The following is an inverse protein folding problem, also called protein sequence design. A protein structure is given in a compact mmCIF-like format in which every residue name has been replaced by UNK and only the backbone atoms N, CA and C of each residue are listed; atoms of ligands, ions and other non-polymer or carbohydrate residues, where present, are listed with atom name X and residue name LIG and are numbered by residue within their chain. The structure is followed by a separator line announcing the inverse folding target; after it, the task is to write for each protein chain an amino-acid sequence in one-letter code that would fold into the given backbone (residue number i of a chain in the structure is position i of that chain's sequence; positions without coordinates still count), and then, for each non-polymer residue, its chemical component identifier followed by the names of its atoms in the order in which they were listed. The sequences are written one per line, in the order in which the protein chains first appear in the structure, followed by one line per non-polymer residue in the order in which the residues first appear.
data_IF_375439366251
#
_entry.id   IF_375439366251
#
_cell.length_a   1.000
_cell.length_b   1.000
_cell.length_c   1.000
_cell.angle_alpha   90.00
_cell.angle_beta   90.00
_cell.angle_gamma   90.00
#
_symmetry.space_group_name_H-M   'P 1'
#
loop_
_entity.id
_entity.type
_entity.pdbx_description
1 polymer ?
#
# COMPACT_ATOMS: atom_id res chain seq x y z
N UNK A 1 -1.83 14.07 -12.66
CA UNK A 1 -2.14 13.07 -11.57
C UNK A 1 -3.50 12.53 -11.81
N UNK A 2 -3.77 11.36 -12.01
CA UNK A 2 -5.16 10.50 -11.96
C UNK A 2 -5.53 10.78 -10.79
N UNK A 3 -7.06 10.92 -10.82
CA UNK A 3 -7.96 11.16 -9.53
C UNK A 3 -8.85 9.88 -9.84
N UNK A 4 -9.38 9.68 -8.38
CA UNK A 4 -10.81 9.23 -8.30
C UNK A 4 -11.80 9.58 -9.29
N UNK A 5 -12.58 8.70 -9.81
CA UNK A 5 -13.67 9.05 -10.80
C UNK A 5 -14.83 8.13 -10.37
N UNK A 6 -16.03 8.51 -11.25
CA UNK A 6 -17.18 7.65 -11.26
C UNK A 6 -16.99 7.32 -12.46
N UNK A 7 -18.55 6.17 -12.56
CA UNK A 7 -18.86 5.32 -14.12
C UNK A 7 -20.10 4.94 -14.23
N UNK A 8 -21.01 5.67 -14.52
CA UNK A 8 -22.43 5.10 -15.23
C UNK A 8 -22.14 3.79 -15.92
N UNK A 9 -22.70 2.87 -14.81
CA UNK A 9 -23.30 1.94 -15.79
C UNK A 9 -24.56 1.19 -15.56
N UNK A 10 -24.45 0.98 -17.42
CA UNK A 10 -25.77 0.22 -17.57
C UNK A 10 -25.78 -1.44 -18.15
N UNK A 11 -26.96 -1.66 -17.72
CA UNK A 11 -26.67 -3.41 -17.89
C UNK A 11 -28.15 -3.73 -18.45
N UNK A 12 -27.26 -4.65 -19.85
CA UNK A 12 -28.76 -5.20 -20.41
C UNK A 12 -29.53 -5.97 -19.58
N UNK A 13 -30.72 -6.45 -19.30
CA UNK A 13 -31.64 -7.16 -18.79
C UNK A 13 -30.81 -8.56 -18.00
N UNK A 14 -30.32 -9.65 -19.32
CA UNK A 14 -29.51 -10.61 -18.87
C UNK A 14 -28.20 -10.66 -18.37
N UNK A 15 -27.80 -9.53 -18.30
CA UNK A 15 -26.39 -8.69 -17.54
C UNK A 15 -26.79 -8.51 -16.05
N UNK A 16 -27.73 -7.56 -15.83
CA UNK A 16 -28.65 -7.65 -14.79
C UNK A 16 -28.55 -8.77 -13.91
N UNK A 17 -29.47 -9.36 -14.31
CA UNK A 17 -29.33 -10.83 -13.98
C UNK A 17 -28.11 -11.77 -12.96
N UNK A 18 -27.33 -11.68 -14.51
CA UNK A 18 -25.87 -12.45 -13.35
C UNK A 18 -24.95 -11.21 -12.53
N UNK A 19 -25.43 -9.81 -13.07
CA UNK A 19 -24.58 -8.90 -11.92
C UNK A 19 -25.13 -9.09 -10.37
N UNK A 20 -26.79 -9.72 -10.29
CA UNK A 20 -27.41 -9.52 -9.13
C UNK A 20 -27.07 -11.15 -8.40
N UNK A 21 -27.03 -11.86 -9.18
CA UNK A 21 -25.99 -13.20 -8.56
C UNK A 21 -24.91 -12.71 -8.34
N UNK A 22 -23.90 -11.75 -8.81
CA UNK A 22 -22.78 -12.24 -8.73
C UNK A 22 -22.88 -11.25 -7.23
N UNK A 23 -23.69 -10.06 -7.07
CA UNK A 23 -23.92 -9.71 -5.77
C UNK A 23 -24.27 -10.43 -4.70
N UNK A 24 -25.16 -11.66 -4.36
CA UNK A 24 -25.59 -12.24 -3.71
C UNK A 24 -24.97 -13.36 -3.34
N UNK A 25 -23.90 -13.72 -4.01
CA UNK A 25 -22.42 -14.63 -3.89
C UNK A 25 -21.31 -14.05 -3.23
N UNK A 26 -21.73 -12.59 -3.43
CA UNK A 26 -20.47 -11.50 -2.95
C UNK A 26 -19.31 -11.93 -3.99
N UNK A 27 -19.86 -12.48 -5.01
CA UNK A 27 -18.14 -12.60 -6.05
C UNK A 27 -18.11 -11.29 -7.37
N UNK A 28 -16.79 -10.91 -7.87
CA UNK A 28 -16.54 -10.02 -8.40
C UNK A 28 -17.48 -10.37 -9.73
N UNK A 29 -18.32 -8.60 -10.06
CA UNK A 29 -19.07 -9.06 -11.50
C UNK A 29 -18.13 -8.27 -12.66
N UNK A 30 -18.15 -8.45 -14.22
CA UNK A 30 -17.03 -7.99 -15.15
C UNK A 30 -18.09 -7.93 -16.04
N UNK A 31 -18.27 -6.72 -16.69
CA UNK A 31 -18.31 -6.42 -17.72
C UNK A 31 -17.91 -5.85 -18.99
N UNK A 32 -17.82 -5.83 -20.29
CA UNK A 32 -17.26 -5.25 -21.69
C UNK A 32 -17.70 -4.15 -21.58
N UNK A 33 -16.56 -3.03 -21.57
CA UNK A 33 -17.77 -1.56 -21.93
C UNK A 33 -16.88 -0.94 -22.70
N UNK A 34 -17.43 0.44 -23.70
CA UNK A 34 -16.93 1.01 -24.60
C UNK A 34 -15.29 1.32 -23.95
N UNK A 35 -14.05 1.27 -24.50
CA UNK A 35 -13.06 1.77 -24.00
C UNK A 35 -12.45 3.08 -23.23
N UNK A 36 -12.30 3.23 -22.24
CA UNK A 36 -11.99 4.39 -21.17
C UNK A 36 -10.31 4.32 -20.83
N UNK A 37 -10.20 5.72 -20.39
CA UNK A 37 -8.87 5.93 -19.95
C UNK A 37 -8.67 6.05 -18.04
N UNK A 38 -8.44 4.98 -17.27
CA UNK A 38 -8.88 5.66 -15.60
C UNK A 38 -7.88 4.42 -15.42
N UNK A 39 -6.80 5.18 -14.21
CA UNK A 39 -5.56 4.19 -13.08
C UNK A 39 -6.66 3.12 -12.71
N UNK A 40 -5.68 1.97 -12.66
CA UNK A 40 -6.28 0.92 -11.94
C UNK A 40 -5.81 0.71 -10.47
N UNK A 41 -4.71 1.92 -10.21
CA UNK A 41 -4.12 1.83 -8.93
C UNK A 41 -5.46 3.16 -8.12
N UNK A 42 -6.09 3.77 -8.97
CA UNK A 42 -7.46 4.66 -8.34
C UNK A 42 -8.32 4.45 -8.55
N UNK A 43 -9.41 4.56 -7.22
CA UNK A 43 -11.03 4.05 -6.92
C UNK A 43 -11.85 4.57 -8.13
N UNK A 44 -12.43 3.63 -8.63
CA UNK A 44 -13.75 4.05 -9.41
C UNK A 44 -14.82 3.83 -8.98
N UNK A 45 -16.16 4.42 -8.66
CA UNK A 45 -17.21 4.81 -8.08
C UNK A 45 -18.09 3.69 -9.27
N UNK A 46 -18.63 2.83 -9.06
CA UNK A 46 -19.49 2.20 -10.52
C UNK A 46 -21.39 2.81 -9.75
N UNK A 47 -21.98 3.70 -10.53
CA UNK A 47 -23.31 3.76 -10.44
C UNK A 47 -24.41 3.21 -11.23
N UNK A 48 -24.32 1.50 -10.42
CA UNK A 48 -25.46 0.94 -11.59
C UNK A 48 -26.71 1.76 -12.05
N UNK A 49 -27.14 1.69 -13.01
CA UNK A 49 -28.42 3.02 -13.73
C UNK A 49 -29.34 1.51 -14.01
N UNK A 50 -30.35 1.08 -13.52
CA UNK A 50 -31.61 0.24 -14.30
C UNK A 50 -32.89 1.35 -14.02
N UNK A 51 -33.38 1.18 -14.94
CA UNK A 51 -35.14 2.27 -14.94
C UNK A 51 -34.97 3.62 -14.59
N UNK A 52 -33.53 4.08 -15.05
CA UNK A 52 -32.99 4.89 -14.78
C UNK A 52 -33.49 5.80 -13.65
N UNK A 53 -33.23 4.85 -12.89
CA UNK A 53 -32.76 4.73 -11.63
C UNK A 53 -31.08 4.21 -10.99
N UNK A 54 -30.89 5.21 -10.04
CA UNK A 54 -29.17 4.08 -9.57
C UNK A 54 -29.76 3.29 -8.62
N UNK A 55 -29.90 1.73 -8.55
CA UNK A 55 -30.15 0.97 -7.62
C UNK A 55 -28.88 0.22 -6.76
N UNK A 56 -27.86 0.96 -7.09
CA UNK A 56 -26.20 -0.24 -6.78
C UNK A 56 -24.79 1.04 -6.44
N UNK A 57 -24.33 1.20 -6.03
CA UNK A 57 -22.93 0.97 -5.52
C UNK A 57 -21.84 0.18 -6.04
N UNK A 58 -20.68 0.23 -6.58
CA UNK A 58 -19.81 -0.30 -6.27
C UNK A 58 -18.46 0.06 -6.67
N UNK A 59 -17.38 -0.66 -6.49
CA UNK A 59 -16.11 -0.51 -6.65
C UNK A 59 -15.52 -1.31 -7.85
N UNK A 60 -14.89 -0.05 -9.04
CA UNK A 60 -14.92 -0.35 -10.00
C UNK A 60 -13.34 -0.85 -10.46
N UNK A 61 -12.84 -1.28 -11.25
CA UNK A 61 -11.23 -1.23 -11.96
C UNK A 61 -11.75 -1.44 -13.35
N UNK A 62 -10.86 -0.99 -13.98
CA UNK A 62 -10.39 -1.30 -15.55
C UNK A 62 -9.64 -2.25 -15.97
N UNK A 63 -10.44 -3.48 -15.86
CA UNK A 63 -9.39 -4.66 -16.22
C UNK A 63 -8.69 -4.65 -18.02
N UNK A 64 -8.04 -5.37 -18.38
CA UNK A 64 -7.62 -5.60 -19.67
C UNK A 64 -8.68 -5.69 -20.76
N UNK A 65 -8.09 -5.19 -21.92
CA UNK A 65 -8.76 -4.90 -23.11
C UNK A 65 -9.81 -6.08 -23.38
N UNK A 66 -11.03 -5.87 -23.79
CA UNK A 66 -12.17 -7.07 -24.37
C UNK A 66 -12.63 -7.20 -25.14
N UNK A 67 -12.03 -6.70 -26.12
CA UNK A 67 -11.57 -6.56 -27.30
C UNK A 67 -11.67 -5.39 -28.31
N UNK A 68 -11.93 -5.28 -29.24
CA UNK A 68 -11.42 -3.85 -30.38
C UNK A 68 -12.10 -2.97 -29.88
N UNK A 69 -12.13 -1.52 -29.20
CA UNK A 69 -12.73 -0.38 -28.65
C UNK A 69 -13.67 -1.16 -26.84
N UNK A 70 -12.98 -1.78 -26.66
CA UNK A 70 -14.13 -2.43 -25.60
C UNK A 70 -12.53 -2.51 -24.30
N UNK A 71 -12.89 -2.48 -23.14
CA UNK A 71 -12.35 -2.51 -21.98
C UNK A 71 -13.23 -3.32 -21.23
N UNK A 72 -12.43 -4.30 -20.38
CA UNK A 72 -13.09 -4.85 -18.92
C UNK A 72 -13.34 -3.94 -17.90
N UNK A 73 -14.35 -3.97 -17.80
CA UNK A 73 -15.06 -3.41 -16.07
C UNK A 73 -15.11 -4.25 -15.19
N UNK A 74 -14.17 -4.19 -14.22
CA UNK A 74 -14.76 -5.42 -12.92
C UNK A 74 -15.62 -4.35 -11.94
N UNK A 75 -15.82 -5.19 -11.28
CA UNK A 75 -16.89 -4.10 -10.15
C UNK A 75 -17.06 -4.93 -9.04
N UNK A 76 -16.84 -4.76 -7.88
CA UNK A 76 -15.94 -5.25 -6.37
C UNK A 76 -16.92 -4.76 -5.67
N UNK A 77 -17.42 -5.31 -4.20
CA UNK A 77 -17.25 -4.52 -2.95
C UNK A 77 -19.49 -3.82 -3.48
N UNK A 78 -20.24 -4.23 -3.97
CA UNK A 78 -21.27 -3.73 -4.34
C UNK A 78 -22.31 -3.65 -3.40
N UNK A 79 -22.83 -2.72 -2.80
CA UNK A 79 -23.94 -2.07 -2.06
C UNK A 79 -25.20 -1.76 -2.74
N UNK A 80 -26.30 -2.35 -2.45
CA UNK A 80 -27.55 -1.77 -3.00
C UNK A 80 -28.08 -0.84 -2.07
N UNK A 81 -28.74 0.57 -2.32
CA UNK A 81 -29.22 1.77 -2.55
C UNK A 81 -30.74 0.73 -1.55
N UNK A 82 -30.76 1.05 -0.32
CA UNK A 82 -32.12 0.77 0.65
C UNK A 82 -33.20 1.31 -0.28
N UNK A 83 -33.21 2.56 -1.04
CA UNK A 83 -34.47 3.35 -1.86
C UNK A 83 -33.75 3.77 -3.13
N UNK A 84 -34.41 2.87 -4.54
CA UNK A 84 -33.31 3.44 -5.57
C UNK A 84 -33.70 4.89 -6.18
N UNK A 85 -32.26 5.32 -5.90
CA UNK A 85 -32.55 7.40 -6.44
C UNK A 85 -32.49 7.20 -7.79
N UNK A 86 -33.80 8.48 -8.05
CA UNK A 86 -34.02 8.65 -9.34
C UNK A 86 -32.92 9.74 -9.93
N UNK A 87 -32.19 9.09 -11.47
CA UNK A 87 -31.25 9.99 -12.03
C UNK A 87 -31.91 11.32 -12.31
N UNK A 88 -33.04 11.65 -12.70
CA UNK A 88 -33.63 12.70 -12.91
C UNK A 88 -33.67 13.62 -11.64
N UNK A 89 -33.94 13.36 -10.47
CA UNK A 89 -33.78 13.81 -9.03
C UNK A 89 -32.78 14.23 -9.02
N UNK A 90 -31.77 13.36 -9.20
CA UNK A 90 -30.21 13.87 -9.08
C UNK A 90 -29.62 14.97 -9.77
N UNK A 91 -29.69 14.78 -11.32
CA UNK A 91 -29.17 15.67 -12.43
C UNK A 91 -30.11 16.87 -11.77
N UNK A 92 -31.37 17.04 -11.69
CA UNK A 92 -32.36 18.43 -11.23
C UNK A 92 -31.66 19.14 -10.20
N UNK A 93 -30.69 18.41 -8.76
CA UNK A 93 -29.60 19.11 -7.68
C UNK A 93 -28.70 18.96 -8.19
N UNK A 94 -27.94 18.57 -10.03
CA UNK A 94 -26.57 19.34 -9.68
C UNK A 94 -26.22 20.45 -9.89
N UNK A 95 -25.19 21.48 -9.97
CA UNK A 95 -24.95 22.18 -9.99
C UNK A 95 -24.87 22.55 -11.82
N UNK A 96 -25.88 23.78 -12.40
CA UNK A 96 -25.73 23.78 -13.31
C UNK A 96 -24.57 23.56 -14.93
N UNK A 97 -23.59 24.05 -14.46
CA UNK A 97 -21.75 23.61 -15.17
C UNK A 97 -21.56 21.83 -15.27
N UNK A 98 -22.56 20.94 -14.60
CA UNK A 98 -22.19 19.77 -14.55
C UNK A 98 -23.11 19.00 -14.90
N UNK A 99 -24.31 19.67 -14.99
CA UNK A 99 -25.74 18.85 -15.12
C UNK A 99 -25.75 18.22 -16.96
N UNK A 100 -25.43 19.14 -17.61
CA UNK A 100 -25.23 18.46 -19.12
C UNK A 100 -24.27 17.32 -19.21
N UNK A 101 -22.96 17.05 -18.63
CA UNK A 101 -22.19 16.71 -19.04
C UNK A 101 -22.13 14.94 -18.18
N UNK A 102 -22.83 15.08 -16.95
CA UNK A 102 -23.39 13.99 -15.84
C UNK A 102 -24.79 13.49 -16.43
N UNK A 103 -25.64 13.90 -17.10
CA UNK A 103 -26.89 13.69 -17.82
C UNK A 103 -26.11 12.51 -18.97
N UNK A 104 -25.91 12.75 -19.92
CA UNK A 104 -24.93 12.40 -20.84
C UNK A 104 -24.22 11.39 -20.87
N UNK A 105 -23.89 11.24 -19.44
CA UNK A 105 -23.23 9.60 -18.87
C UNK A 105 -24.20 8.47 -18.15
N UNK A 106 -25.38 9.30 -17.33
CA UNK A 106 -26.24 8.69 -16.80
C UNK A 106 -27.49 8.42 -18.04
N UNK A 107 -27.01 8.69 -19.18
CA UNK A 107 -27.59 8.29 -20.51
C UNK A 107 -27.17 6.95 -21.55
N UNK A 108 -26.15 7.19 -21.37
CA UNK A 108 -25.33 5.98 -22.51
C UNK A 108 -24.08 5.64 -21.45
N UNK A 109 -24.11 5.60 -20.12
CA UNK A 109 -22.95 5.01 -19.72
C UNK A 109 -21.66 5.90 -19.84
N UNK A 110 -20.45 5.28 -19.04
CA UNK A 110 -19.12 5.85 -19.14
C UNK A 110 -18.71 6.37 -17.98
N UNK A 111 -17.78 7.04 -17.89
CA UNK A 111 -16.64 7.56 -17.36
C UNK A 111 -17.41 9.18 -17.20
N UNK A 112 -17.06 9.58 -15.67
CA UNK A 112 -18.21 10.99 -15.54
C UNK A 112 -16.68 11.95 -15.41
N UNK A 113 -16.82 13.07 -15.90
CA UNK A 113 -15.30 14.28 -15.19
C UNK A 113 -15.14 14.35 -14.13
N UNK A 114 -13.59 14.50 -13.32
CA UNK A 114 -13.70 14.56 -12.05
C UNK A 114 -14.75 16.03 -11.62
N UNK A 115 -15.01 16.65 -11.76
CA UNK A 115 -15.89 17.95 -11.25
C UNK A 115 -17.43 16.98 -11.60
N UNK A 116 -18.04 16.29 -12.38
CA UNK A 116 -19.11 15.57 -12.35
C UNK A 116 -19.29 14.76 -11.44
N UNK A 117 -18.23 13.99 -11.15
CA UNK A 117 -17.82 12.97 -10.36
C UNK A 117 -18.14 13.25 -8.79
N UNK A 118 -17.57 14.48 -8.47
CA UNK A 118 -17.64 15.34 -7.30
C UNK A 118 -18.57 15.68 -6.63
N UNK A 119 -19.71 16.17 -7.73
CA UNK A 119 -21.09 17.33 -8.02
C UNK A 119 -21.92 16.15 -7.44
N UNK A 120 -21.50 14.49 -8.01
CA UNK A 120 -22.80 13.60 -7.98
C UNK A 120 -22.23 12.91 -6.53
N UNK A 121 -21.21 13.07 -6.38
CA UNK A 121 -21.28 12.22 -4.47
C UNK A 121 -21.84 13.26 -3.64
N UNK A 122 -21.70 14.93 -3.67
CA UNK A 122 -22.40 15.54 -2.81
C UNK A 122 -23.85 15.49 -3.07
N UNK A 123 -24.42 15.50 -4.13
CA UNK A 123 -25.75 15.03 -4.48
C UNK A 123 -26.75 14.23 -4.06
N UNK A 124 -25.70 12.86 -4.07
CA UNK A 124 -26.07 11.30 -3.63
C UNK A 124 -26.32 11.77 -2.18
N UNK A 125 -24.97 11.81 -1.37
CA UNK A 125 -24.91 11.96 0.05
C UNK A 125 -26.31 12.90 0.38
N UNK A 126 -26.19 14.10 -0.05
CA UNK A 126 -27.88 15.17 0.24
C UNK A 126 -29.28 14.31 -0.01
N UNK A 127 -29.29 13.80 -1.27
CA UNK A 127 -30.49 13.14 -1.42
C UNK A 127 -30.94 11.23 -0.39
N UNK A 128 -29.48 10.75 -0.48
CA UNK A 128 -29.40 9.74 0.43
C UNK A 128 -28.17 9.58 1.20
N UNK A 129 -28.47 9.81 2.33
CA UNK A 129 -27.69 10.53 3.33
C UNK A 129 -27.16 8.94 3.76
N UNK A 130 -28.04 7.77 4.05
CA UNK A 130 -27.34 6.50 4.12
C UNK A 130 -27.40 5.68 2.97
N UNK A 131 -26.85 6.25 2.23
CA UNK A 131 -26.97 5.24 0.36
C UNK A 131 -25.55 4.37 1.18
N UNK A 132 -24.54 4.83 1.56
CA UNK A 132 -23.22 4.27 1.19
C UNK A 132 -22.07 5.16 1.69
N UNK A 133 -21.33 3.81 2.97
CA UNK A 133 -20.04 4.45 3.41
C UNK A 133 -18.97 4.85 2.38
N UNK A 134 -18.99 3.52 1.44
CA UNK A 134 -18.15 3.95 0.38
C UNK A 134 -18.10 5.26 -0.67
N UNK A 135 -18.96 6.36 0.22
CA UNK A 135 -18.64 7.80 -0.98
C UNK A 135 -18.58 8.60 0.05
N UNK A 136 -18.38 8.34 1.48
CA UNK A 136 -18.19 9.34 2.53
C UNK A 136 -16.39 9.39 2.32
N UNK A 137 -15.77 8.79 1.77
CA UNK A 137 -14.34 8.58 1.79
C UNK A 137 -14.40 9.72 0.16
N UNK A 138 -14.74 10.05 -0.27
CA UNK A 138 -14.72 10.73 -2.01
C UNK A 138 -15.44 12.21 -1.39
N UNK A 139 -16.05 12.57 -0.11
CA UNK A 139 -16.50 13.45 0.16
C UNK A 139 -15.52 15.02 -0.01
N UNK A 140 -16.28 16.42 -0.05
CA UNK A 140 -15.60 17.50 0.00
C UNK A 140 -14.90 17.71 1.63
N UNK A 141 -15.48 17.32 1.76
CA UNK A 141 -15.04 17.36 3.87
C UNK A 141 -13.36 16.34 3.71
N UNK A 142 -13.52 15.23 3.19
CA UNK A 142 -11.90 14.64 3.49
C UNK A 142 -10.98 15.44 2.57
N UNK A 143 -11.28 15.81 1.40
CA UNK A 143 -10.63 16.54 0.31
C UNK A 143 -9.99 17.66 0.99
N UNK A 144 -10.74 18.20 1.77
CA UNK A 144 -10.34 19.80 2.55
C UNK A 144 -9.73 19.40 3.51
N UNK A 145 -9.65 18.38 4.10
CA UNK A 145 -9.01 18.26 5.41
C UNK A 145 -7.53 17.61 5.34
N UNK A 146 -7.60 16.94 3.40
CA UNK A 146 -6.36 16.37 3.39
C UNK A 146 -5.39 17.48 2.68
N UNK A 147 -6.07 18.41 1.89
CA UNK A 147 -5.35 19.96 1.64
C UNK A 147 -4.79 20.95 2.46
N UNK A 148 -5.87 20.69 3.80
CA UNK A 148 -5.21 21.89 4.80
C UNK A 148 -3.79 20.83 5.69
N UNK A 149 -3.25 19.75 5.19
CA UNK A 149 -2.50 19.58 5.86
C UNK A 149 -0.84 19.86 5.26
N UNK A 150 -0.12 20.10 6.35
CA UNK A 150 1.27 20.80 5.87
C UNK A 150 1.57 19.65 4.78
N UNK A 151 2.89 20.79 3.99
CA UNK A 151 3.32 19.59 3.58
C UNK A 151 4.86 19.05 4.01
N UNK A 152 4.95 19.43 5.37
CA UNK A 152 6.17 18.21 5.80
C UNK A 152 4.71 16.98 6.16
N UNK A 153 3.73 17.09 6.89
CA UNK A 153 3.07 16.07 6.96
C UNK A 153 2.52 14.86 5.80
N UNK A 154 2.11 15.97 4.68
CA UNK A 154 1.89 15.26 3.72
C UNK A 154 3.08 14.15 3.03
N UNK A 155 4.53 15.11 2.77
CA UNK A 155 5.64 13.94 2.89
C UNK A 155 5.87 12.65 3.72
N UNK A 156 5.48 13.14 4.78
CA UNK A 156 5.75 12.15 6.06
C UNK A 156 5.11 10.82 5.90
N UNK A 157 3.61 11.12 5.19
CA UNK A 157 2.46 10.78 5.07
C UNK A 157 3.20 9.90 4.05
N UNK A 158 3.64 10.19 2.66
CA UNK A 158 4.00 9.58 1.86
C UNK A 158 4.89 8.72 1.79
N UNK A 159 5.61 8.90 2.31
CA UNK A 159 7.18 7.87 2.42
C UNK A 159 6.13 6.62 3.54
N UNK A 160 5.60 6.64 4.64
CA UNK A 160 4.81 5.95 5.07
C UNK A 160 4.27 4.89 4.28
N UNK A 161 3.12 6.08 3.56
CA UNK A 161 2.48 5.10 2.62
C UNK A 161 3.05 4.20 1.49
N UNK A 162 4.37 4.65 0.69
CA UNK A 162 5.22 3.60 0.15
C UNK A 162 5.47 2.41 0.61
N UNK A 163 5.90 2.80 1.94
CA UNK A 163 6.81 1.64 2.78
C UNK A 163 5.86 0.52 2.95
N UNK A 164 4.21 1.02 3.65
CA UNK A 164 3.47 0.16 3.43
C UNK A 164 3.05 -0.80 2.20
N UNK A 165 2.94 0.07 1.11
CA UNK A 165 2.58 -0.58 0.08
C UNK A 165 3.94 -1.49 -0.36
N UNK A 166 4.64 -1.28 -0.30
CA UNK A 166 5.66 -2.15 -0.69
C UNK A 166 6.02 -3.22 -0.21
N UNK A 167 5.97 -3.07 1.13
CA UNK A 167 5.65 -4.24 2.96
C UNK A 167 4.43 -5.15 1.86
N UNK A 168 3.17 -4.67 1.51
CA UNK A 168 2.38 -5.34 1.12
C UNK A 168 2.68 -6.42 -0.08
N UNK A 169 2.85 -5.19 -0.80
CA UNK A 169 3.19 -5.96 -2.41
C UNK A 169 4.74 -7.36 -1.90
N UNK A 170 5.50 -6.80 -0.97
CA UNK A 170 6.51 -7.96 -1.09
C UNK A 170 5.44 -9.29 -0.34
N UNK A 171 4.80 -9.02 0.73
CA UNK A 171 4.07 -10.31 1.34
C UNK A 171 2.92 -10.97 0.21
N UNK A 172 3.03 -10.14 -0.79
CA UNK A 172 1.70 -10.91 -1.84
C UNK A 172 0.35 -10.63 -1.58
N UNK A 173 0.13 -9.94 -0.48
CA UNK A 173 -1.33 -9.16 0.02
C UNK A 173 -1.88 -7.81 -1.08
N UNK A 174 -3.16 -7.85 -1.02
CA UNK A 174 -4.01 -6.75 -1.52
C UNK A 174 -3.52 -5.67 -0.89
N UNK A 175 -3.11 -4.21 -1.70
CA UNK A 175 -3.11 -3.08 -1.44
C UNK A 175 -4.69 -2.55 -1.37
N UNK A 176 -5.48 -3.16 -1.49
CA UNK A 176 -6.62 -2.56 -1.64
C UNK A 176 -7.62 -1.72 -0.62
N UNK A 177 -6.83 -2.40 1.22
CA UNK A 177 -7.69 -1.58 1.84
C UNK A 177 -6.73 -0.13 2.31
N UNK A 178 -5.71 -0.06 1.75
CA UNK A 178 -5.06 1.25 2.01
C UNK A 178 -5.42 2.43 1.21
N UNK A 179 -6.58 1.78 0.40
CA UNK A 179 -8.24 2.80 -0.13
C UNK A 179 -8.82 3.13 0.95
N UNK A 180 -9.06 2.59 1.80
CA UNK A 180 -10.02 3.06 2.79
C UNK A 180 -9.22 4.24 3.87
N UNK A 181 -8.22 4.63 3.38
CA UNK A 181 -7.50 5.80 4.04
C UNK A 181 -8.55 7.26 4.10
N UNK A 182 -8.39 7.38 5.54
CA UNK A 182 -9.48 9.14 5.98
C UNK A 182 -8.70 9.54 6.83
N UNK A 183 -8.26 10.51 6.77
CA UNK A 183 -7.59 11.78 7.67
C UNK A 183 -8.32 11.45 9.37
N UNK A 184 -7.24 11.07 9.98
CA UNK A 184 -7.80 11.27 11.85
C UNK A 184 -8.66 12.34 12.00
N UNK A 185 -8.95 12.77 12.97
CA UNK A 185 -9.41 13.93 13.77
C UNK A 185 -7.69 14.12 14.39
N UNK A 186 -7.30 15.39 13.93
CA UNK A 186 -6.45 16.01 14.33
C UNK A 186 -5.57 16.14 13.18
N UNK A 187 -3.85 16.25 13.33
CA UNK A 187 -3.00 16.30 12.33
C UNK A 187 -2.40 14.48 12.91
N UNK A 188 -2.45 13.68 11.33
CA UNK A 188 -1.98 12.43 11.30
C UNK A 188 -0.63 12.55 11.69
N UNK A 189 -0.03 11.18 12.88
CA UNK A 189 1.43 11.36 13.16
C UNK A 189 1.76 10.29 12.17
N UNK A 190 0.77 9.65 11.70
CA UNK A 190 1.13 8.32 11.19
C UNK A 190 0.18 7.70 10.19
N UNK A 191 0.58 7.46 8.81
CA UNK A 191 -0.48 6.80 7.47
C UNK A 191 -1.03 5.62 7.83
N UNK A 192 -1.00 5.04 9.07
CA UNK A 192 -2.13 4.03 9.92
C UNK A 192 -3.24 4.40 10.49
N UNK A 193 -2.95 5.11 11.63
CA UNK A 193 -4.12 6.24 12.01
C UNK A 193 -5.15 6.38 11.28
N UNK A 194 -4.84 6.40 10.13
CA UNK A 194 -6.04 6.56 8.70
C UNK A 194 -6.60 5.63 8.49
N UNK A 195 -6.14 4.49 8.49
CA UNK A 195 -6.99 2.92 7.95
C UNK A 195 -7.79 2.85 9.26
N UNK A 196 -8.55 1.64 8.49
CA UNK A 196 -9.94 0.91 9.56
C UNK A 196 -9.39 -0.10 9.80
N UNK A 197 -8.34 -0.10 9.74
CA UNK A 197 -7.41 -1.90 9.96
C UNK A 197 -6.28 -1.69 10.60
N UNK A 198 -6.12 -0.10 11.25
CA UNK A 198 -4.95 0.11 12.27
C UNK A 198 -6.00 -0.71 13.63
N UNK A 199 -4.54 -1.59 14.01
CA UNK A 199 -5.22 -2.42 15.41
C UNK A 199 -4.42 -1.25 16.41
N UNK A 200 -5.02 -1.83 17.98
CA UNK A 200 -4.82 -0.98 18.88
C UNK A 200 -3.35 -1.90 19.49
N UNK A 201 -2.25 -1.21 20.10
CA UNK A 201 -1.03 -1.91 20.67
C UNK A 201 -1.06 -2.49 21.33
N UNK A 202 -1.99 -3.40 22.09
CA UNK A 202 -2.06 -4.24 22.71
C UNK A 202 -2.97 -5.97 22.27
N UNK A 203 -3.41 -5.34 20.97
CA UNK A 203 -3.66 -6.34 20.15
C UNK A 203 -3.00 -8.02 20.32
N UNK A 204 -3.22 -8.85 20.69
CA UNK A 204 -2.62 -9.94 20.73
C UNK A 204 -1.92 -10.71 19.43
N UNK A 205 -2.37 -10.36 18.42
CA UNK A 205 -1.34 -10.86 17.10
C UNK A 205 -0.38 -9.76 16.90
N UNK A 206 -0.41 -8.30 17.27
CA UNK A 206 0.51 -7.60 16.72
C UNK A 206 1.83 -8.07 17.92
N UNK A 207 0.93 -8.07 19.35
CA UNK A 207 2.31 -8.53 20.34
C UNK A 207 2.83 -10.46 20.27
N UNK A 208 2.73 -11.10 19.53
CA UNK A 208 3.04 -12.07 19.09
C UNK A 208 3.92 -12.26 18.07
N UNK A 209 3.87 -11.45 16.68
CA UNK A 209 4.08 -11.03 15.77
C UNK A 209 5.78 -9.94 16.36
N UNK A 210 5.54 -9.23 16.98
CA UNK A 210 6.22 -8.74 17.90
C UNK A 210 7.33 -9.74 18.40
N UNK A 211 6.78 -10.55 19.69
CA UNK A 211 7.66 -11.92 20.05
C UNK A 211 9.25 -12.35 19.33
N UNK A 212 8.60 -12.40 18.08
CA UNK A 212 9.65 -13.25 17.05
C UNK A 212 10.25 -12.52 15.95
N UNK A 213 9.95 -11.15 16.38
CA UNK A 213 11.15 -10.91 15.35
C UNK A 213 12.22 -10.10 15.88
N UNK A 214 13.49 -10.47 15.75
CA UNK A 214 14.78 -10.33 16.26
C UNK A 214 15.42 -8.74 16.96
N UNK A 215 15.00 -8.66 18.05
CA UNK A 215 15.27 -7.32 18.58
C UNK A 215 14.17 -5.92 18.84
N UNK A 216 12.93 -6.71 18.60
CA UNK A 216 11.51 -5.66 18.80
C UNK A 216 10.81 -5.90 20.62
N UNK A 217 11.68 -6.62 21.29
CA UNK A 217 11.60 -6.51 22.46
C UNK A 217 10.86 -4.89 23.42
N UNK A 218 11.92 -3.94 22.53
CA UNK A 218 11.55 -2.65 22.88
C UNK A 218 10.38 -2.08 22.48
N UNK A 219 10.29 -2.22 20.80
CA UNK A 219 8.64 -1.42 20.39
C UNK A 219 7.98 -1.50 21.56
N UNK A 220 7.69 -2.91 22.60
CA UNK A 220 6.20 -2.97 23.53
C UNK A 220 6.72 -1.91 24.61
N UNK A 221 8.10 -1.04 24.97
CA UNK A 221 7.86 0.00 25.52
C UNK A 221 7.85 1.51 25.16
N UNK A 222 7.76 1.55 23.83
CA UNK A 222 7.56 2.80 23.01
C UNK A 222 6.20 3.22 22.49
N UNK A 223 5.59 4.19 22.49
CA UNK A 223 4.64 4.14 21.76
C UNK A 223 4.44 4.36 20.34
N UNK A 224 4.08 3.22 19.03
CA UNK A 224 4.17 2.93 17.96
C UNK A 224 2.47 2.72 17.50
N UNK A 225 2.28 2.97 15.95
CA UNK A 225 1.43 2.28 15.18
C UNK A 225 1.37 1.04 14.65
N UNK A 226 0.61 0.12 14.53
CA UNK A 226 0.41 -0.93 14.21
C UNK A 226 -0.71 -1.33 13.39
N UNK A 227 -0.71 -1.78 11.87
CA UNK A 227 -1.78 -2.50 11.16
C UNK A 227 -1.28 -4.47 10.58
N UNK A 228 -2.35 -4.50 10.86
CA UNK A 228 -2.38 -6.35 10.42
C UNK A 228 -3.08 -6.38 9.19
N UNK A 229 -2.77 -6.70 8.19
CA UNK A 229 -3.24 -6.99 7.29
C UNK A 229 -3.12 -8.49 6.76
N UNK A 230 -3.97 -9.01 6.21
CA UNK A 230 -4.43 -10.55 5.81
C UNK A 230 -5.13 -10.77 4.94
N UNK A 231 -4.79 -11.92 4.26
CA UNK A 231 -5.48 -12.70 2.72
C UNK A 231 -6.32 -13.92 3.23
N UNK A 232 -7.93 -13.68 3.51
CA UNK A 232 -8.10 -14.61 3.52
C UNK A 232 -7.94 -16.08 2.44
N UNK A 233 -8.15 -15.37 1.52
CA UNK A 233 -7.53 -16.82 0.66
C UNK A 233 -6.52 -17.57 0.54
N UNK A 234 -5.19 -16.68 1.10
CA UNK A 234 -4.12 -17.36 1.09
C UNK A 234 -3.28 -17.81 2.31
N UNK A 235 -4.25 -17.57 3.53
CA UNK A 235 -4.10 -17.17 4.72
C UNK A 235 -2.57 -16.46 5.26
N UNK A 236 -2.10 -15.73 3.99
CA UNK A 236 -1.20 -15.01 4.15
C UNK A 236 -0.98 -13.71 5.64
N UNK A 237 -0.22 -13.50 6.10
CA UNK A 237 -0.66 -12.11 6.68
C UNK A 237 0.80 -11.34 6.93
N UNK A 238 0.23 -9.96 7.35
CA UNK A 238 1.99 -9.04 7.58
C UNK A 238 1.43 -7.56 8.22
N UNK A 239 2.35 -7.85 9.88
CA UNK A 239 1.73 -6.84 10.87
C UNK A 239 2.77 -5.28 10.32
N UNK A 240 2.76 -4.68 9.74
CA UNK A 240 2.76 -2.76 9.63
C UNK A 240 3.25 -2.50 10.76
N UNK A 241 4.37 -1.90 11.40
CA UNK A 241 4.84 -1.32 12.28
C UNK A 241 5.19 0.14 12.16
N UNK A 242 4.95 1.24 12.07
CA UNK A 242 5.08 2.71 12.13
C UNK A 242 5.53 2.93 13.49
N UNK A 243 6.87 3.07 13.85
CA UNK A 243 7.18 3.68 14.92
C UNK A 243 7.53 5.40 14.36
N UNK A 244 7.03 6.34 15.53
CA UNK A 244 7.98 7.78 14.90
C UNK A 244 8.15 8.71 16.83
N UNK A 245 9.22 8.97 16.46
CA UNK A 245 9.72 10.40 16.95
C UNK A 245 11.31 11.27 16.53
N UNK A 246 11.52 11.78 15.59
CA UNK A 246 12.70 12.27 15.21
C UNK A 246 13.96 12.48 15.95
N UNK A 247 15.04 12.80 15.06
CA UNK A 247 15.60 12.43 13.60
C UNK A 247 16.23 11.20 13.40
N UNK A 248 15.53 10.42 12.30
CA UNK A 248 15.65 9.35 12.40
C UNK A 248 16.47 8.52 10.90
N UNK A 249 17.16 9.15 10.81
CA UNK A 249 18.33 8.45 9.24
C UNK A 249 19.52 7.95 9.82
N UNK A 250 20.02 8.75 11.11
CA UNK A 250 21.48 8.59 11.75
C UNK A 250 22.00 7.15 12.26
N UNK A 251 20.77 5.94 12.33
CA UNK A 251 21.47 4.57 12.91
C UNK A 251 21.41 3.44 12.02
N UNK A 252 19.98 3.41 11.28
CA UNK A 252 20.49 2.22 10.35
C UNK A 252 20.91 3.01 8.90
N UNK A 253 20.34 4.04 8.55
CA UNK A 253 20.07 4.83 7.52
C UNK A 253 19.12 4.14 6.39
N UNK A 254 18.15 3.72 6.94
CA UNK A 254 17.21 2.89 5.91
C UNK A 254 15.43 3.39 6.13
N UNK A 255 14.73 3.40 5.54
CA UNK A 255 13.15 4.14 5.62
C UNK A 255 12.45 2.88 5.90
N UNK A 256 12.50 1.58 5.12
CA UNK A 256 11.83 0.33 5.51
C UNK A 256 12.81 -0.69 5.96
N UNK A 257 12.26 -1.31 7.06
CA UNK A 257 12.76 -2.79 6.95
C UNK A 257 11.66 -3.93 7.11
N UNK A 258 11.85 -4.89 6.05
CA UNK A 258 11.05 -5.94 5.73
C UNK A 258 11.56 -7.15 6.57
N UNK A 259 11.28 -7.73 7.03
CA UNK A 259 11.20 -9.19 8.05
C UNK A 259 10.39 -10.43 7.27
N UNK A 260 10.90 -10.83 7.12
CA UNK A 260 10.44 -12.51 6.15
C UNK A 260 10.46 -13.47 7.85
N UNK A 261 9.90 -14.12 8.51
CA UNK A 261 9.92 -14.79 9.55
C UNK A 261 9.79 -16.31 9.23
N UNK A 262 9.48 -16.60 7.89
CA UNK A 262 10.09 -17.91 7.25
C UNK A 262 11.01 -18.22 7.44
N UNK A 263 11.75 -17.45 6.68
CA UNK A 263 13.27 -17.53 6.28
C UNK A 263 14.34 -17.40 7.19
N UNK A 264 13.66 -16.22 7.93
CA UNK A 264 14.57 -15.49 9.27
C UNK A 264 15.40 -14.49 8.08
N UNK A 265 14.67 -13.82 7.46
CA UNK A 265 15.50 -12.90 6.12
C UNK A 265 15.08 -11.36 6.52
N UNK A 266 16.18 -10.22 7.14
CA UNK A 266 16.15 -8.91 6.94
C UNK A 266 16.51 -8.31 5.08
N UNK A 267 15.42 -7.72 5.11
CA UNK A 267 15.59 -6.76 3.47
C UNK A 267 15.86 -4.97 3.94
N UNK A 268 16.31 -3.72 3.62
CA UNK A 268 16.22 -3.12 4.38
C UNK A 268 16.36 -2.01 3.25
N UNK A 269 15.38 -0.83 3.41
CA UNK A 269 15.81 0.05 1.67
C UNK A 269 15.31 1.47 2.44
N UNK A 270 16.64 1.74 1.72
CA UNK A 270 16.61 3.55 2.10
C UNK A 270 16.04 4.15 0.46
N UNK A 271 15.17 5.14 0.45
CA UNK A 271 14.13 5.93 -0.37
C UNK A 271 15.50 7.10 -0.58
N UNK A 272 15.38 7.49 -2.34
CA UNK A 272 16.24 8.78 -1.99
C UNK A 272 15.22 9.33 -3.29
N UNK A 273 14.71 10.46 -3.22
CA UNK A 273 13.70 11.20 -4.49
C UNK A 273 15.11 11.75 -5.57
N UNK A 274 14.36 11.76 -6.85
CA UNK A 274 15.34 12.28 -7.58
C UNK A 274 14.18 13.07 -8.52
N UNK A 275 15.09 14.58 -8.74
CA UNK A 275 15.19 15.70 -8.99
C UNK A 275 14.43 15.41 -10.43
N UNK A 276 13.38 16.43 -11.14
CA UNK A 276 13.17 16.09 -12.66
C UNK A 276 13.67 17.62 -12.85
N UNK A 277 14.58 17.34 -14.35
CA UNK A 277 15.59 18.09 -14.95
C UNK A 277 15.10 18.20 -16.65
N UNK A 278 15.18 19.16 -17.28
CA UNK A 278 15.57 19.39 -18.57
C UNK A 278 16.61 18.23 -19.07
N UNK A 279 16.31 17.42 -20.00
CA UNK A 279 17.46 16.56 -20.41
C UNK A 279 17.50 17.44 -21.79
N UNK A 280 18.65 16.53 -22.42
CA UNK A 280 18.71 16.55 -23.99
C UNK A 280 17.33 16.70 -24.78
N UNK A 281 17.33 17.70 -25.93
CA UNK A 281 16.55 18.32 -26.71
C UNK A 281 15.10 18.72 -26.03
N UNK A 282 14.97 18.75 -24.91
CA UNK A 282 13.75 19.16 -23.87
C UNK A 282 12.96 18.48 -23.22
N UNK A 283 13.48 17.07 -23.12
CA UNK A 283 12.83 16.07 -22.42
C UNK A 283 12.90 15.96 -21.12
N UNK A 284 12.14 15.99 -19.90
CA UNK A 284 12.09 15.88 -18.77
C UNK A 284 12.83 14.92 -18.55
N UNK A 285 14.03 14.54 -18.03
CA UNK A 285 14.60 13.20 -17.06
C UNK A 285 14.60 13.52 -15.29
N UNK A 286 14.16 12.37 -14.84
CA UNK A 286 15.04 12.39 -13.56
C UNK A 286 16.15 11.71 -12.87
N UNK A 287 16.49 12.66 -12.59
CA UNK A 287 18.20 13.18 -11.59
C UNK A 287 18.24 12.84 -10.39
N UNK A 288 19.09 11.99 -10.13
CA UNK A 288 20.44 11.96 -8.69
C UNK A 288 21.27 12.65 -8.77
N UNK A 289 21.65 13.48 -8.24
CA UNK A 289 22.93 14.68 -8.08
C UNK A 289 24.11 13.77 -7.21
N UNK A 290 25.21 14.03 -7.57
CA UNK A 290 26.07 13.90 -6.33
C UNK A 290 27.44 14.17 -6.01
N UNK A 291 27.52 14.72 -5.25
CA UNK A 291 27.86 14.09 -3.94
C UNK A 291 26.66 14.73 -3.19
N UNK A 292 25.60 13.62 -2.26
CA UNK A 292 24.61 13.65 -1.20
C UNK A 292 25.57 13.44 0.09
N UNK A 293 25.96 14.39 0.70
CA UNK A 293 26.41 14.03 2.08
C UNK A 293 25.49 13.22 3.22
N UNK A 294 24.02 13.24 2.80
CA UNK A 294 23.31 12.71 3.86
C UNK A 294 23.32 11.12 3.42
N UNK A 295 23.63 10.47 1.92
CA UNK A 295 23.33 9.38 1.55
C UNK A 295 24.87 8.74 1.78
N UNK A 296 25.53 9.47 1.82
CA UNK A 296 27.17 9.14 2.36
C UNK A 296 27.25 8.84 3.67
N UNK A 297 26.26 9.79 4.89
CA UNK A 297 26.27 9.14 6.17
C UNK A 297 25.79 7.87 6.17
N UNK A 298 24.52 7.73 5.28
CA UNK A 298 23.74 6.44 5.68
C UNK A 298 24.27 5.60 4.93
N UNK A 299 25.37 5.42 4.07
CA UNK A 299 26.23 4.20 3.57
C UNK A 299 27.00 3.85 4.49
N UNK A 300 27.59 4.90 5.15
CA UNK A 300 28.38 4.71 6.36
C UNK A 300 28.11 3.68 7.27
N UNK A 301 26.18 4.27 7.58
CA UNK A 301 26.15 3.48 8.74
C UNK A 301 26.00 1.74 8.19
N UNK A 302 25.22 1.71 6.74
CA UNK A 302 25.09 0.60 6.69
C UNK A 302 26.31 -0.57 6.86
N UNK A 303 27.10 0.21 6.40
CA UNK A 303 28.75 -0.60 5.82
C UNK A 303 29.25 -0.81 7.34
N UNK A 304 29.06 -0.31 8.34
CA UNK A 304 28.90 -0.69 9.53
C UNK A 304 28.36 -2.22 10.11
N UNK A 305 26.91 -2.05 9.93
CA UNK A 305 26.27 -3.27 9.86
C UNK A 305 26.43 -4.01 8.99
N UNK A 306 27.00 -4.14 8.01
CA UNK A 306 27.57 -4.87 7.38
C UNK A 306 28.93 -5.63 7.81
N UNK A 307 29.73 -4.76 8.16
CA UNK A 307 30.72 -5.22 9.29
C UNK A 307 30.27 -6.72 10.17
N UNK A 308 29.57 -6.12 11.03
CA UNK A 308 28.89 -6.78 12.11
C UNK A 308 28.37 -8.22 11.41
N UNK A 309 27.58 -8.38 10.86
CA UNK A 309 26.77 -9.41 10.13
C UNK A 309 27.99 -10.11 9.40
N UNK A 310 28.67 -9.57 8.24
CA UNK A 310 30.11 -10.14 7.64
C UNK A 310 31.17 -11.00 8.88
N UNK A 311 30.99 -10.98 9.80
CA UNK A 311 31.57 -11.86 11.16
C UNK A 311 30.78 -13.13 11.22
N UNK A 312 29.53 -13.21 10.82
CA UNK A 312 28.72 -14.25 11.09
C UNK A 312 29.70 -15.75 10.01
N UNK A 313 29.43 -16.99 10.96
CA UNK A 313 29.42 -18.18 9.84
C UNK A 313 28.74 -18.41 8.51
N UNK A 314 29.68 -18.89 7.70
CA UNK A 314 28.80 -19.02 6.34
C UNK A 314 27.64 -19.98 6.43
N UNK A 315 26.70 -19.85 5.54
CA UNK A 315 25.68 -20.44 5.81
C UNK A 315 26.02 -21.85 4.94
N UNK A 316 25.24 -23.09 6.47
CA UNK A 316 25.81 -23.98 5.52
C UNK A 316 24.34 -24.88 5.54
N UNK A 317 23.08 -24.11 5.92
CA UNK A 317 22.06 -24.93 5.42
C UNK A 317 20.88 -24.37 4.33
N UNK A 318 20.21 -24.75 3.48
CA UNK A 318 19.43 -24.80 2.38
C UNK A 318 18.51 -23.81 2.40
N UNK A 319 17.80 -23.59 3.88
CA UNK A 319 16.97 -22.41 4.44
C UNK A 319 17.41 -21.05 4.14
N UNK A 320 18.78 -20.97 4.52
CA UNK A 320 19.12 -20.06 4.61
C UNK A 320 19.96 -19.27 3.31
N UNK A 321 20.02 -20.22 2.70
CA UNK A 321 20.95 -19.84 1.31
C UNK A 321 19.91 -17.98 0.44
N UNK A 322 21.21 -17.65 -0.10
CA UNK A 322 20.78 -16.12 -1.01
C UNK A 322 21.38 -16.24 -1.97
N UNK A 323 21.52 -15.53 -2.84
CA UNK A 323 21.61 -15.05 -3.73
C UNK A 323 22.77 -13.84 -3.73
N UNK A 324 22.60 -13.30 -2.44
CA UNK A 324 22.78 -11.52 -2.43
C UNK A 324 22.83 -11.74 -0.60
N UNK A 325 23.60 -11.92 0.28
CA UNK A 325 23.34 -11.99 1.52
C UNK A 325 23.33 -10.11 2.41
N UNK A 326 23.96 -9.50 1.17
CA UNK A 326 24.56 -7.81 1.88
C UNK A 326 22.46 -7.38 1.81
N UNK A 327 21.78 -7.07 2.44
CA UNK A 327 20.31 -6.36 2.63
C UNK A 327 19.94 -5.28 2.53
N UNK A 328 20.91 -4.63 2.33
CA UNK A 328 20.60 -3.38 1.98
C UNK A 328 20.25 -2.63 0.33
N UNK A 329 19.47 -2.23 0.26
CA UNK A 329 19.13 -1.57 -1.35
C UNK A 329 18.75 -0.09 -1.32
N UNK A 330 18.97 0.79 -2.60
CA UNK A 330 18.63 2.22 -2.10
C UNK A 330 17.56 2.22 -3.41
N UNK A 331 16.48 2.96 -3.05
CA UNK A 331 15.17 2.89 -4.23
C UNK A 331 15.64 4.46 -4.53
N UNK A 332 15.61 4.78 -5.96
CA UNK A 332 15.88 6.31 -6.89
C UNK A 332 14.42 6.22 -7.08
N UNK A 333 13.73 7.11 -6.73
CA UNK A 333 12.22 7.30 -7.35
C UNK A 333 11.80 8.45 -7.38
N UNK A 334 11.15 9.41 -8.31
CA UNK A 334 10.29 10.48 -8.04
C UNK A 334 10.07 10.97 -6.51
N UNK A 335 10.04 12.17 -6.56
CA UNK A 335 9.57 12.74 -5.02
C UNK A 335 8.12 12.32 -4.93
N UNK A 336 8.10 11.49 -4.17
CA UNK A 336 6.63 11.20 -3.44
C UNK A 336 5.68 12.10 -3.08
N UNK A 337 4.42 12.21 -3.78
CA UNK A 337 3.06 12.81 -3.21
C UNK A 337 2.48 12.22 -3.17
N UNK A 338 1.89 12.90 -1.58
CA UNK A 338 0.69 12.08 -0.78
C UNK A 338 -0.77 12.33 -1.65
N UNK A 339 -0.87 11.05 -2.23
CA UNK A 339 -2.42 10.50 -2.21
C UNK A 339 -2.97 9.35 -2.40
N UNK A 340 -3.51 9.54 -0.93
CA UNK A 340 -4.02 8.39 -0.41
C UNK A 340 -5.18 7.54 -1.16
N UNK A 341 -5.23 7.98 -2.27
CA UNK A 341 -6.37 7.01 -3.09
C UNK A 341 -5.43 6.23 -4.37
N UNK A 342 -4.36 6.48 -4.31
CA UNK A 342 -3.48 5.35 -5.12
C UNK A 342 -3.08 4.65 -4.57
N UNK A 343 -3.15 3.74 -5.26
CA UNK A 343 -2.28 2.49 -4.29
C UNK A 343 -1.12 1.61 -5.30
N UNK A 344 -1.34 2.78 -6.08
CA UNK A 344 0.59 2.04 -6.88
C UNK A 344 1.60 2.58 -6.26
N UNK A 345 2.67 1.92 -6.34
CA UNK A 345 3.74 2.01 -6.00
C UNK A 345 4.53 2.85 -6.96
N UNK A 346 5.11 3.50 -6.08
CA UNK A 346 6.06 5.11 -7.06
C UNK A 346 6.92 3.82 -7.87
N UNK A 347 6.98 4.57 -9.42
CA UNK A 347 7.47 3.72 -10.04
C UNK A 347 9.45 4.08 -9.84
N UNK A 348 10.68 3.25 -9.65
CA UNK A 348 11.56 3.54 -9.55
C UNK A 348 12.36 2.30 -9.80
N UNK A 349 14.46 2.99 -9.54
CA UNK A 349 14.77 1.75 -9.24
C UNK A 349 15.53 0.79 -7.76
N UNK A 350 15.43 0.06 -8.18
CA UNK A 350 16.08 -0.73 -6.26
C UNK A 350 17.69 -0.84 -6.83
N UNK A 351 18.78 -0.39 -6.04
CA UNK A 351 19.76 -0.69 -6.41
C UNK A 351 20.37 -1.65 -5.01
N UNK A 352 20.96 -2.89 -5.42
CA UNK A 352 22.14 -3.28 -4.14
C UNK A 352 22.67 -2.82 -4.02
N UNK A 353 23.28 -2.08 -2.29
CA UNK A 353 24.13 -1.34 -1.81
C UNK A 353 25.61 -1.66 -2.91
N UNK A 354 26.30 -3.11 -2.69
CA UNK A 354 27.60 -3.29 -3.48
C UNK A 354 27.16 -2.83 -4.97
N UNK A 355 26.53 -2.93 -6.21
CA UNK A 355 26.35 -2.50 -7.26
C UNK A 355 26.00 -0.96 -7.33
N UNK A 356 25.35 0.05 -6.07
CA UNK A 356 25.77 1.29 -5.72
C UNK A 356 26.79 1.81 -5.76
N UNK A 357 27.74 0.99 -5.01
CA UNK A 357 29.20 1.50 -4.43
C UNK A 357 30.61 1.44 -5.92
N UNK A 358 29.81 0.48 -6.56
CA UNK A 358 30.70 -0.01 -8.21
C UNK A 358 30.12 1.37 -8.73
N UNK A 359 28.74 1.74 -8.83
CA UNK A 359 27.62 2.58 -9.71
C UNK A 359 28.90 4.20 -9.59
N UNK A 360 28.83 4.45 -7.58
CA UNK A 360 29.12 5.88 -7.67
C UNK A 360 30.97 5.78 -8.62
N UNK A 361 30.97 5.01 -8.78
CA UNK A 361 32.77 4.77 -8.96
C UNK A 361 32.68 5.10 -10.21
N UNK A 362 31.94 4.57 -11.19
CA UNK A 362 31.62 4.23 -12.46
C UNK A 362 31.86 5.55 -13.76
N UNK A 363 32.64 5.79 -14.77
CA UNK A 363 33.06 7.27 -14.82
C UNK A 363 31.58 7.43 -16.48
N UNK A 364 31.15 6.46 -16.57
CA UNK A 364 29.30 7.04 -16.80
C UNK A 364 28.62 7.80 -16.16
N UNK A 365 28.73 7.90 -15.04
CA UNK A 365 27.79 8.63 -13.97
C UNK A 365 28.84 10.50 -14.48
N UNK A 366 29.45 10.55 -14.88
CA UNK A 366 29.76 12.11 -14.75
C UNK A 366 29.05 12.40 -15.68
N UNK A 367 28.77 13.60 -15.74
CA UNK A 367 27.55 14.23 -16.63
C UNK A 367 28.32 15.84 -17.43
N UNK A 368 27.97 15.93 -18.32
CA UNK A 368 28.65 17.24 -19.60
C UNK A 368 29.26 18.41 -18.95
N UNK A 369 29.22 18.63 -17.69
CA UNK A 369 29.84 19.95 -16.94
C UNK A 369 30.30 18.98 -15.90
N UNK A 370 30.79 18.12 -15.67
CA UNK A 370 31.66 17.05 -14.67
C UNK A 370 31.01 16.69 -13.03
N UNK A 371 30.30 17.58 -12.98
CA UNK A 371 29.15 16.74 -11.92
C UNK A 371 28.69 15.48 -11.79
N UNK A 372 28.49 14.95 -10.93
CA UNK A 372 28.03 13.19 -11.07
C UNK A 372 26.57 13.03 -10.68
N UNK A 373 25.71 12.46 -11.57
CA UNK A 373 24.55 12.13 -11.77
C UNK A 373 23.60 10.91 -12.31
N UNK A 374 23.27 9.97 -11.73
CA UNK A 374 22.22 9.05 -11.85
C UNK A 374 21.06 9.40 -12.61
N UNK A 375 20.86 8.85 -13.43
CA UNK A 375 19.51 8.92 -14.51
C UNK A 375 19.05 7.70 -14.91
N UNK A 376 18.11 7.09 -15.56
CA UNK A 376 17.45 5.70 -16.28
C UNK A 376 18.57 5.18 -17.20
N UNK A 377 19.24 6.40 -17.66
CA UNK A 377 20.06 6.48 -19.40
C UNK A 377 21.08 5.71 -18.42
N UNK A 378 21.94 5.87 -17.56
CA UNK A 378 23.54 5.94 -17.10
C UNK A 378 23.49 5.37 -15.70
N UNK A 379 22.42 4.46 -15.23
CA UNK A 379 22.35 3.48 -14.03
C UNK A 379 22.64 1.89 -14.40
N UNK A 380 22.39 1.85 -15.89
CA UNK A 380 23.01 0.46 -16.19
C UNK A 380 21.64 -0.66 -15.78
N UNK A 381 22.17 -1.39 -14.96
CA UNK A 381 21.09 -2.53 -14.51
C UNK A 381 20.54 -2.02 -13.10
N UNK A 382 18.99 -2.16 -12.94
CA UNK A 382 18.00 -2.46 -12.09
C UNK A 382 16.88 -2.98 -11.61
N UNK A 383 16.65 -3.10 -10.44
CA UNK A 383 15.47 -4.09 -10.22
C UNK A 383 14.28 -2.74 -10.01
N UNK A 384 13.00 -2.68 -10.76
CA UNK A 384 11.59 -2.48 -10.82
C UNK A 384 10.85 -3.01 -9.68
N UNK A 385 9.85 -2.65 -9.29
CA UNK A 385 8.89 -2.77 -8.29
C UNK A 385 8.72 -3.89 -8.57
N UNK A 386 8.83 -4.77 -9.14
CA UNK A 386 7.76 -5.92 -9.59
C UNK A 386 8.90 -7.34 -9.70
N UNK A 387 10.03 -7.07 -10.17
CA UNK A 387 11.50 -7.78 -9.84
C UNK A 387 12.49 -7.67 -8.69
N UNK A 388 12.09 -5.99 -8.01
CA UNK A 388 12.15 -6.84 -6.63
C UNK A 388 11.74 -7.43 -5.71
N UNK A 389 10.63 -7.03 -5.87
CA UNK A 389 8.93 -7.65 -5.02
C UNK A 389 9.08 -9.37 -4.80
N UNK A 390 9.79 -9.55 -5.89
CA UNK A 390 10.00 -11.30 -6.41
C UNK A 390 10.85 -11.97 -5.55
N UNK A 391 12.18 -10.90 -5.76
CA UNK A 391 13.27 -11.62 -5.15
C UNK A 391 13.39 -11.54 -3.62
N UNK A 392 12.85 -10.60 -3.09
CA UNK A 392 12.66 -10.35 -1.59
C UNK A 392 11.62 -11.10 -0.80
N UNK A 393 10.42 -11.52 -1.62
CA UNK A 393 9.20 -11.58 -1.03
C UNK A 393 9.58 -13.54 -0.70
N UNK A 394 10.50 -14.03 -1.44
CA UNK A 394 11.14 -15.57 -1.24
C UNK A 394 12.23 -15.66 -0.39
N UNK A 395 12.67 -14.83 -0.23
CA UNK A 395 14.36 -14.21 0.59
C UNK A 395 15.04 -14.92 -0.21
N UNK A 396 15.23 -14.40 -1.66
CA UNK A 396 16.50 -15.26 -2.01
C UNK A 396 17.38 -13.86 -1.89
N UNK A 397 17.22 -12.75 -1.60
CA UNK A 397 18.54 -11.69 -1.02
C UNK A 397 18.09 -11.66 0.28
N UNK A 398 19.19 -10.87 1.20
CA UNK A 398 19.01 -10.32 2.73
C UNK A 398 19.42 -11.19 3.29
N UNK A 399 19.41 -10.85 4.71
CA UNK A 399 20.15 -11.67 5.18
C UNK A 399 19.77 -12.99 5.71
N UNK A 400 20.97 -13.74 6.06
CA UNK A 400 21.07 -15.54 6.44
C UNK A 400 20.10 -15.56 8.39
N UNK A 401 20.03 -16.30 8.64
CA UNK A 401 19.34 -16.69 9.81
C UNK A 401 20.05 -16.30 10.92
N UNK A 402 21.84 -16.94 10.66
CA UNK A 402 22.57 -16.17 11.65
C UNK A 402 23.02 -15.05 11.51
N UNK A 403 22.74 -14.06 10.46
CA UNK A 403 22.87 -12.39 10.40
C UNK A 403 22.02 -11.93 11.07
N UNK A 404 20.39 -12.43 10.56
CA UNK A 404 19.41 -11.76 11.36
C UNK A 404 19.45 -12.01 12.45
N UNK A 405 20.00 -12.93 13.61
CA UNK A 405 19.51 -13.51 14.82
C UNK A 405 21.03 -12.22 15.55
N UNK A 406 22.33 -11.66 14.69
CA UNK A 406 23.09 -11.24 15.11
C UNK A 406 22.85 -9.53 15.03
N UNK A 407 21.48 -9.04 13.76
CA UNK A 407 21.16 -8.19 13.52
C UNK A 407 20.05 -7.72 14.70
N UNK A 408 19.76 -8.75 15.60
CA UNK A 408 18.51 -8.56 17.19
C UNK A 408 19.00 -7.49 17.84
N UNK A 409 20.20 -6.98 18.26
CA UNK A 409 21.16 -5.79 18.92
C UNK A 409 21.12 -4.49 18.40
N UNK A 410 21.39 -4.77 16.88
CA UNK A 410 21.63 -3.22 16.21
C UNK A 410 20.42 -2.98 15.74
N UNK A 411 19.34 -3.59 15.67
CA UNK A 411 18.16 -3.04 15.60
C UNK A 411 17.32 -2.58 17.03
N UNK A 412 17.68 -3.32 17.73
CA UNK A 412 16.86 -2.95 19.41
C UNK A 412 17.63 -1.46 19.41
N UNK A 413 19.01 -1.18 19.34
CA UNK A 413 19.38 -0.08 19.60
C UNK A 413 19.17 0.96 18.72
N UNK A 414 19.05 0.81 17.43
CA UNK A 414 18.14 1.35 16.24
C UNK A 414 16.72 1.94 16.77
N UNK A 415 16.08 1.29 17.33
CA UNK A 415 14.16 0.89 17.91
C UNK A 415 14.70 2.14 19.05
N UNK A 416 15.64 1.83 20.23
CA UNK A 416 15.68 2.30 21.34
C UNK A 416 15.41 4.64 21.02
N UNK A 417 16.23 4.46 20.41
CA UNK A 417 16.82 6.19 19.40
C UNK A 417 15.46 6.42 18.96
N UNK A 418 14.05 5.98 18.71
CA UNK A 418 13.17 6.42 18.63
C UNK A 418 12.48 6.64 16.73
N UNK A 419 13.18 5.96 16.03
CA UNK A 419 13.66 5.84 14.57
C UNK A 419 12.04 5.73 14.15
N UNK A 420 12.17 6.19 12.67
CA UNK A 420 10.62 7.14 11.80
C UNK A 420 10.58 5.35 10.66
N UNK A 421 10.79 4.14 11.15
CA UNK A 421 10.67 3.43 10.17
C UNK A 421 9.55 2.49 9.83
N UNK A 422 9.45 2.33 8.88
CA UNK A 422 8.24 1.09 8.41
C UNK A 422 9.01 0.15 8.66
N UNK A 423 8.65 -1.21 9.80
CA UNK A 423 8.76 -2.42 10.18
C UNK A 423 7.70 -3.13 9.30
N UNK A 424 8.03 -4.12 8.47
CA UNK A 424 6.79 -5.24 8.29
C UNK A 424 7.60 -6.49 8.37
N UNK A 425 6.47 -7.07 9.12
CA UNK A 425 7.04 -8.52 9.71
C UNK A 425 6.21 -9.33 8.90
N UNK A 426 6.18 -10.43 7.63
CA UNK A 426 5.60 -11.52 7.21
C UNK A 426 6.31 -12.62 8.25
N UNK A 427 5.03 -13.09 9.30
CA UNK A 427 4.94 -14.22 9.93
C UNK A 427 5.18 -15.40 9.71
N UNK A 428 5.58 -16.30 10.01
CA UNK A 428 5.38 -17.57 9.40
C UNK A 428 4.23 -18.47 9.01
N UNK A 429 3.81 -18.53 7.88
CA UNK A 429 2.64 -19.57 7.42
C UNK A 429 2.12 -20.89 8.38
N UNK A 430 1.17 -20.69 9.49
CA UNK A 430 1.23 -21.65 10.14
C UNK A 430 0.59 -22.55 9.52
N UNK A 431 0.32 -24.44 9.65
CA UNK A 431 0.46 -25.33 9.01
C UNK A 431 -1.16 -25.39 9.08
N UNK A 432 -2.10 -25.30 8.45
CA UNK A 432 -3.82 -25.68 8.61
C UNK A 432 -3.73 -26.59 9.63
N UNK A 433 -3.06 -28.17 9.39
CA UNK A 433 -3.13 -29.05 10.39
C UNK A 433 -2.97 -28.38 11.86
N UNK A 434 -1.70 -27.67 12.45
CA UNK A 434 -1.70 -27.45 14.21
C UNK A 434 -3.69 -26.66 14.45
N UNK A 435 -4.08 -26.25 13.75
CA UNK A 435 -5.62 -25.38 13.74
C UNK A 435 -6.15 -25.79 14.27
N UNK A 436 -6.33 -27.37 14.22
CA UNK A 436 -7.35 -28.36 14.21
C UNK A 436 -6.93 -28.97 15.63
N UNK A 437 -5.68 -28.97 16.32
CA UNK A 437 -5.25 -29.55 17.21
C UNK A 437 -5.43 -29.00 18.49
N UNK A 438 -6.17 -27.37 18.12
CA UNK A 438 -6.79 -26.43 19.33
C UNK A 438 -8.06 -26.83 19.08
N UNK A 439 -8.81 -27.90 20.03
CA UNK A 439 -10.39 -27.84 20.31
C UNK A 439 -10.42 -27.43 21.40
N UNK A 440 -11.18 -26.16 21.94
CA UNK A 440 -11.62 -25.33 23.05
C UNK A 440 -11.93 -26.48 23.99
N UNK A 441 -11.97 -25.63 25.36
CA UNK A 441 -11.77 -27.14 26.69
C UNK A 441 -13.76 -26.87 26.38
N UNK A 442 -14.11 -28.48 26.31
CA UNK A 442 -15.23 -28.88 26.91
C UNK A 442 -15.95 -28.04 27.96
N UNK A 443 -16.93 -27.31 27.46
CA UNK A 443 -17.90 -27.10 28.77
C UNK A 443 -18.17 -27.87 29.68
N UNK A 444 -17.79 -28.36 30.60
CA UNK A 444 -18.59 -29.19 31.83
C UNK A 444 -20.04 -28.86 32.07
N UNK A 445 -20.90 -29.23 32.07
CA UNK A 445 -21.87 -29.15 32.13
C UNK A 445 -22.53 -29.36 33.80
N UNK A 446 -22.75 -28.55 34.66
CA UNK A 446 -23.07 -29.19 35.81
C UNK A 446 -24.58 -28.98 35.90
N UNK A 447 -24.84 -30.69 36.16
CA UNK A 447 -26.31 -30.92 36.14
C UNK A 447 -26.73 -30.71 37.50
N UNK A 448 -27.79 -30.07 37.87
CA UNK A 448 -28.18 -29.85 39.07
C UNK A 448 -28.28 -31.41 39.46
N UNK A 449 -28.08 -31.49 40.68
CA UNK A 449 -29.47 -32.53 41.65
C UNK A 449 -29.14 -32.13 42.88
N UNK A 450 -30.84 -32.40 42.98
CA UNK A 450 -31.00 -31.37 44.46
C UNK A 450 -30.88 -32.37 45.74
N UNK A 451 -30.72 -31.97 47.21
CA UNK A 451 -31.61 -32.19 48.07
C UNK A 451 -31.41 -33.80 49.22
N UNK A 452 -31.33 -33.51 50.55
CA UNK A 452 -31.76 -34.16 51.85
C UNK A 452 -30.77 -35.14 51.72
N UNK A 453 -29.71 -35.77 52.82
CA UNK A 453 -29.62 -35.38 53.98
C UNK A 453 -28.69 -35.28 54.36
#
# INVERSE_FOLDING_TARGET
MAKASGFAVFLPEDRMTTFLECVEERLPFAEPVADFQHSRNMPLVCFIVSERKITHLGLGRRGTRAGTGLSRLNIDRVEKLAEPLSVQRLINRLPKRNAASVRKRFKSGGLLTDKGFAAVIETIRQLAPNASALLDRFSQIRTERIKSLTPKTKDNLAQQKEAVLTALSIAGLSREPVQEWSPPEGAPVSFLEGLSVARLREDPMVVHDLMHLPGFDILKTYPYNAAVFESEATSERLTVILANRLPLEEQTGTDLIYFNETFQSFVMVQYKAMEREDGADGVAQAVFRLPNTQLTEEIARMDALLAEIGACPANDSHEGFRLIENPFFLKLCPRLVFNPDDIGLVPGMYLPLDYWKLLEQHPGIKGPRGGLRITYDNVGRHFDNSSFTSIVAKAWVGTTPSQSAVLKEAIRQTLETGKAVAIAVKPRKMDRAAVRGLKAPSVMTRTEEGTVQ
#
